data_IF_121685544271
#
_entry.id   IF_121685544271
#
_cell.length_a   1.000
_cell.length_b   1.000
_cell.length_c   1.000
_cell.angle_alpha   90.00
_cell.angle_beta   90.00
_cell.angle_gamma   90.00
#
_symmetry.space_group_name_H-M   'P 1'
#
loop_
_entity.id
_entity.type
_entity.pdbx_description
1 polymer ?
#
# COMPACT_ATOMS: atom_id res chain seq x y z
N UNK A 1 39.37 53.19 1.57
CA UNK A 1 39.00 52.20 0.82
C UNK A 1 37.56 52.32 1.03
N UNK A 2 36.49 52.22 0.23
CA UNK A 2 35.24 52.72 -0.21
C UNK A 2 34.52 51.50 0.27
N UNK A 3 33.70 51.56 1.11
CA UNK A 3 32.86 49.95 1.46
C UNK A 3 31.80 50.23 0.42
N UNK A 4 31.82 48.44 0.04
CA UNK A 4 30.92 48.13 -0.85
C UNK A 4 29.76 47.83 -0.29
N UNK A 5 28.18 48.15 -0.92
CA UNK A 5 27.38 47.98 -0.15
C UNK A 5 27.09 45.86 0.05
N UNK A 6 26.22 45.61 0.54
CA UNK A 6 25.91 44.41 0.42
C UNK A 6 24.95 44.26 -0.19
N UNK A 7 25.11 42.96 -1.73
CA UNK A 7 23.98 42.98 -2.27
C UNK A 7 22.45 42.40 -1.62
N UNK A 8 21.74 42.81 -2.11
CA UNK A 8 20.30 42.86 -1.85
C UNK A 8 20.04 41.50 -1.76
N UNK A 9 19.22 40.93 -1.14
CA UNK A 9 18.95 39.07 -1.30
C UNK A 9 17.66 39.26 -2.46
N UNK A 10 18.01 38.17 -3.72
CA UNK A 10 16.88 38.27 -4.64
C UNK A 10 15.83 37.14 -4.33
N UNK A 11 14.66 37.50 -4.61
CA UNK A 11 13.61 36.41 -3.97
C UNK A 11 13.63 35.27 -4.70
N UNK A 12 12.95 34.14 -3.80
CA UNK A 12 13.27 32.79 -4.40
C UNK A 12 11.74 32.30 -4.98
N UNK A 13 12.13 31.65 -6.33
CA UNK A 13 10.98 31.45 -7.69
C UNK A 13 10.10 31.30 -7.01
N UNK A 14 9.48 30.13 -5.53
CA UNK A 14 7.92 30.05 -5.41
C UNK A 14 7.65 31.42 -4.30
N UNK A 15 7.77 32.11 -4.45
CA UNK A 15 7.28 33.11 -3.52
C UNK A 15 6.31 33.81 -4.25
N UNK A 16 5.01 33.46 -4.12
CA UNK A 16 3.93 33.59 -5.15
C UNK A 16 3.07 35.08 -3.87
N UNK A 17 3.15 36.19 -4.48
CA UNK A 17 2.27 37.39 -4.00
C UNK A 17 0.63 36.71 -3.64
N UNK A 18 0.30 37.73 -2.64
CA UNK A 18 -0.80 37.51 -2.19
C UNK A 18 -1.67 37.72 -3.66
N UNK A 19 -2.71 36.83 -4.01
CA UNK A 19 -4.14 37.22 -4.98
C UNK A 19 -5.03 37.95 -4.22
N UNK A 20 -4.86 39.38 -4.68
CA UNK A 20 -5.50 40.53 -4.30
C UNK A 20 -6.61 40.90 -5.68
N UNK A 21 -7.29 39.99 -5.69
CA UNK A 21 -8.21 40.02 -7.18
C UNK A 21 -9.86 39.76 -6.81
N UNK A 22 -11.06 40.76 -6.78
CA UNK A 22 -11.53 40.63 -6.22
C UNK A 22 -12.68 39.63 -6.99
N UNK A 23 -13.51 38.74 -6.36
CA UNK A 23 -14.69 37.59 -7.22
C UNK A 23 -15.31 38.03 -7.65
N UNK A 24 -14.99 38.15 -9.43
CA UNK A 24 -16.66 38.34 -9.83
C UNK A 24 -17.13 37.11 -10.31
N UNK A 25 -18.78 37.07 -9.66
CA UNK A 25 -19.94 36.60 -9.76
C UNK A 25 -20.40 35.40 -8.54
N UNK A 26 -20.35 35.94 -7.36
CA UNK A 26 -21.28 35.86 -6.60
C UNK A 26 -22.86 35.64 -6.48
N UNK A 27 -23.21 35.17 -7.67
CA UNK A 27 -24.60 34.74 -8.00
C UNK A 27 -25.00 33.65 -7.56
N UNK A 28 -25.79 34.05 -6.38
CA UNK A 28 -27.01 32.66 -5.33
C UNK A 28 -27.35 32.11 -6.40
N UNK A 29 -26.77 30.76 -6.48
CA UNK A 29 -28.11 29.43 -6.95
C UNK A 29 -28.39 28.81 -6.04
N UNK A 30 -29.40 28.81 -5.38
CA UNK A 30 -30.14 28.16 -4.63
C UNK A 30 -30.23 26.69 -5.49
N UNK A 31 -30.02 25.81 -4.59
CA UNK A 31 -30.38 24.60 -5.12
C UNK A 31 -31.91 23.66 -4.54
N UNK A 32 -31.99 23.16 -5.11
CA UNK A 32 -33.78 23.26 -4.88
C UNK A 32 -33.73 21.94 -4.21
N UNK A 33 -34.84 21.74 -3.02
CA UNK A 33 -34.90 20.76 -1.73
C UNK A 33 -34.81 19.86 -2.46
N UNK A 34 -33.94 18.33 -1.84
CA UNK A 34 -34.66 17.26 -1.97
C UNK A 34 -34.73 16.32 -1.07
N UNK A 35 -35.96 15.79 -0.98
CA UNK A 35 -36.75 15.44 0.08
C UNK A 35 -35.58 14.27 1.07
N UNK A 36 -35.90 14.22 2.40
CA UNK A 36 -34.68 13.98 3.12
C UNK A 36 -35.40 12.16 3.06
N UNK A 37 -34.17 11.79 2.68
CA UNK A 37 -34.72 10.16 3.05
C UNK A 37 -34.24 9.76 4.11
N UNK A 38 -34.61 8.23 5.40
CA UNK A 38 -34.52 8.05 6.44
C UNK A 38 -32.94 7.92 6.82
N UNK A 39 -32.75 8.38 8.10
CA UNK A 39 -31.89 8.67 8.61
C UNK A 39 -31.68 7.36 9.79
N UNK A 40 -30.92 6.94 9.14
CA UNK A 40 -30.15 5.34 10.25
C UNK A 40 -29.15 5.15 10.32
N UNK A 41 -27.89 5.06 10.84
CA UNK A 41 -27.80 5.14 12.36
C UNK A 41 -26.25 5.71 12.55
N UNK A 42 -26.21 6.78 14.00
CA UNK A 42 -25.16 7.07 14.38
C UNK A 42 -23.53 5.68 14.72
N UNK A 43 -22.85 5.85 13.42
CA UNK A 43 -21.55 5.09 13.69
C UNK A 43 -20.61 5.79 14.90
N UNK A 44 -20.48 4.94 16.16
CA UNK A 44 -19.59 5.22 16.89
C UNK A 44 -18.18 4.54 16.55
N UNK A 45 -17.57 5.11 17.06
CA UNK A 45 -15.61 4.35 16.85
C UNK A 45 -16.08 2.66 16.67
N UNK A 46 -16.77 1.84 15.59
CA UNK A 46 -16.21 0.38 15.82
C UNK A 46 -14.49 0.17 15.86
N UNK A 47 -14.27 -0.49 16.72
CA UNK A 47 -12.89 -1.06 16.90
C UNK A 47 -12.67 -2.06 16.02
N UNK A 48 -11.72 -1.58 14.66
CA UNK A 48 -11.35 -2.54 13.69
C UNK A 48 -12.26 -3.60 12.81
N UNK A 49 -13.58 -3.47 13.37
CA UNK A 49 -13.97 -5.50 13.32
C UNK A 49 -14.82 -4.59 11.45
N UNK A 50 -14.49 -5.26 10.84
CA UNK A 50 -15.79 -5.01 9.12
C UNK A 50 -17.34 -5.30 9.33
N UNK A 51 -18.20 -5.00 8.76
CA UNK A 51 -19.63 -5.15 8.72
C UNK A 51 -19.50 -6.85 8.73
N UNK A 52 -20.40 -7.64 9.20
CA UNK A 52 -20.94 -8.85 8.99
C UNK A 52 -20.93 -9.46 7.59
N UNK A 53 -20.75 -10.45 6.87
CA UNK A 53 -21.21 -11.06 5.58
C UNK A 53 -22.52 -11.36 5.64
N UNK A 54 -23.31 -10.98 4.58
CA UNK A 54 -24.58 -11.66 4.20
C UNK A 54 -24.68 -12.60 4.75
N UNK A 55 -25.63 -13.21 4.95
CA UNK A 55 -26.10 -14.36 5.58
C UNK A 55 -26.76 -15.44 4.01
N UNK A 56 -25.54 -16.44 3.47
CA UNK A 56 -25.62 -17.34 3.10
C UNK A 56 -24.20 -17.60 2.13
N UNK A 57 -23.22 -16.98 1.97
CA UNK A 57 -22.15 -17.19 1.57
C UNK A 57 -20.95 -17.30 2.40
N UNK A 58 -20.04 -18.04 1.71
CA UNK A 58 -18.97 -18.24 2.75
C UNK A 58 -18.16 -16.68 2.65
N UNK A 59 -17.63 -15.96 3.26
CA UNK A 59 -17.12 -14.68 3.92
C UNK A 59 -15.26 -14.72 2.45
N UNK A 60 -15.28 -14.25 1.58
CA UNK A 60 -14.29 -14.35 1.25
C UNK A 60 -13.27 -12.78 1.12
N UNK A 61 -12.35 -13.26 1.61
CA UNK A 61 -11.45 -11.78 1.50
C UNK A 61 -10.13 -12.51 0.50
N UNK A 62 -9.73 -10.80 -0.19
CA UNK A 62 -8.58 -10.84 -1.14
C UNK A 62 -7.49 -10.53 -0.47
N UNK A 63 -6.50 -11.72 -0.84
CA UNK A 63 -5.12 -11.33 0.25
C UNK A 63 -3.90 -11.36 -1.19
N UNK A 64 -4.12 -10.60 -2.12
CA UNK A 64 -3.24 -11.15 -2.94
C UNK A 64 -3.70 -10.25 -3.95
N UNK A 65 -3.23 -8.71 -3.73
CA UNK A 65 -4.01 -7.70 -4.83
C UNK A 65 -2.83 -6.98 -5.40
N UNK A 66 -2.32 -6.59 -6.05
CA UNK A 66 -1.23 -5.72 -6.26
C UNK A 66 -2.08 -3.92 -7.21
N UNK A 67 -1.40 -3.24 -6.97
CA UNK A 67 -1.60 -1.79 -7.19
C UNK A 67 -0.54 -1.06 -8.18
N UNK A 68 -1.77 0.13 -8.78
CA UNK A 68 -0.11 1.14 -9.22
C UNK A 68 1.11 1.32 -8.76
N UNK A 69 1.29 0.61 -7.40
CA UNK A 69 2.26 1.46 -7.13
C UNK A 69 3.27 0.30 -7.05
N UNK A 70 2.93 -0.75 -7.54
CA UNK A 70 4.06 -1.52 -8.30
C UNK A 70 4.04 -1.23 -10.00
N UNK A 71 5.09 -0.44 -10.42
CA UNK A 71 5.54 -0.13 -11.79
C UNK A 71 5.14 -1.14 -12.99
N UNK A 72 4.77 -0.94 -14.04
CA UNK A 72 4.29 -1.46 -15.24
C UNK A 72 4.04 -2.77 -14.66
N UNK A 73 3.50 -3.32 -13.42
CA UNK A 73 2.11 -4.69 -13.41
C UNK A 73 1.18 -4.19 -12.68
N UNK A 74 0.89 -3.07 -11.71
CA UNK A 74 -0.39 -2.71 -11.30
C UNK A 74 -1.16 -1.35 -12.30
N UNK A 75 -2.45 -2.42 -12.77
CA UNK A 75 -2.99 -0.62 -13.30
C UNK A 75 -3.86 -0.12 -12.34
N UNK A 76 -4.46 -0.30 -11.38
CA UNK A 76 -5.60 0.20 -10.62
C UNK A 76 -5.11 0.87 -9.74
N UNK A 77 -5.52 1.66 -8.99
CA UNK A 77 -5.35 2.85 -7.83
C UNK A 77 -5.76 1.75 -7.05
N UNK A 78 -5.51 1.92 -5.36
CA UNK A 78 -5.59 1.55 -4.40
C UNK A 78 -6.85 1.58 -3.68
N UNK A 79 -7.59 3.03 -3.97
CA UNK A 79 -8.56 3.18 -3.81
C UNK A 79 -9.98 2.40 -4.63
N UNK A 80 -9.52 2.28 -5.71
CA UNK A 80 -10.41 1.75 -6.39
C UNK A 80 -10.31 0.40 -6.49
N UNK A 81 -9.06 -0.55 -5.89
CA UNK A 81 -9.21 -1.84 -5.40
C UNK A 81 -9.90 -1.98 -4.40
N UNK A 82 -9.97 -0.89 -3.52
CA UNK A 82 -10.77 -1.10 -2.45
C UNK A 82 -11.98 -1.12 -2.29
N UNK A 83 -12.73 0.00 -3.28
CA UNK A 83 -14.39 0.58 -3.84
C UNK A 83 -14.89 -0.88 -4.28
N UNK A 84 -14.04 -1.54 -5.09
CA UNK A 84 -14.55 -2.43 -6.17
C UNK A 84 -14.39 -3.69 -5.39
N UNK A 85 -13.51 -3.94 -3.82
CA UNK A 85 -14.03 -5.05 -3.47
C UNK A 85 -14.69 -4.75 -2.05
N UNK A 86 -15.40 -3.51 -1.99
CA UNK A 86 -16.80 -3.46 -0.74
C UNK A 86 -17.95 -3.38 -1.77
N UNK A 87 -17.94 -3.30 -3.23
CA UNK A 87 -19.39 -3.30 -4.22
C UNK A 87 -18.98 -5.23 -4.49
N UNK A 88 -17.88 -5.70 -4.45
CA UNK A 88 -18.09 -7.23 -4.40
C UNK A 88 -18.80 -7.97 -3.31
N UNK A 89 -18.56 -7.05 -2.08
CA UNK A 89 -19.47 -7.62 -1.04
C UNK A 89 -17.99 -8.64 -0.39
N UNK A 90 -16.65 -8.01 -0.35
CA UNK A 90 -15.75 -8.59 0.01
C UNK A 90 -15.85 -8.70 1.45
N UNK A 91 -15.32 -9.26 1.86
CA UNK A 91 -14.89 -9.10 4.25
C UNK A 91 -13.76 -8.40 4.25
N UNK A 92 -13.05 -8.37 3.70
CA UNK A 92 -11.58 -7.53 3.61
C UNK A 92 -11.14 -7.69 2.28
N UNK A 93 -9.86 -6.82 2.21
CA UNK A 93 -8.81 -6.98 0.60
C UNK A 93 -7.81 -6.24 1.23
N UNK A 94 -6.98 -7.32 0.97
CA UNK A 94 -5.30 -6.51 1.35
C UNK A 94 -5.01 -5.77 0.27
N UNK A 95 -3.69 -5.14 0.39
CA UNK A 95 -3.24 -4.44 -0.84
C UNK A 95 -1.60 -5.25 -0.58
N UNK A 96 -0.76 -5.68 -1.39
CA UNK A 96 0.71 -6.58 -1.55
C UNK A 96 1.10 -6.11 -2.71
N UNK A 97 1.51 -4.62 -2.71
CA UNK A 97 2.73 -3.92 -4.16
C UNK A 97 3.92 -5.25 -3.76
N UNK A 98 4.70 -5.17 -4.71
CA UNK A 98 5.88 -6.02 -5.00
C UNK A 98 6.93 -4.68 -4.14
N UNK A 99 7.24 -4.90 -3.44
CA UNK A 99 8.56 -3.96 -2.70
C UNK A 99 8.23 -2.84 -2.09
N UNK A 100 6.80 -2.75 -1.86
CA UNK A 100 6.59 -1.36 -1.54
C UNK A 100 5.27 -1.71 -0.10
N UNK A 101 4.90 -0.46 0.03
CA UNK A 101 4.08 -0.10 0.91
C UNK A 101 3.23 1.31 1.10
N UNK A 102 4.02 1.99 -0.70
CA UNK A 102 3.39 3.15 -0.84
C UNK A 102 1.60 3.34 -1.38
N UNK A 103 1.64 2.65 -1.67
CA UNK A 103 -0.49 2.51 -1.96
C UNK A 103 -0.97 2.41 -0.05
N UNK A 104 -0.39 2.03 0.42
CA UNK A 104 -1.19 1.67 1.81
C UNK A 104 -2.05 2.42 2.46
N UNK A 105 -1.36 4.01 2.32
CA UNK A 105 -2.28 5.21 3.21
C UNK A 105 -3.21 5.68 2.24
N UNK A 106 -3.31 5.55 1.20
CA UNK A 106 -4.70 5.48 -0.22
C UNK A 106 -5.61 4.60 0.36
N UNK A 107 -5.47 3.39 0.16
CA UNK A 107 -6.06 2.10 0.40
C UNK A 107 -6.66 2.62 1.98
N UNK A 108 -5.77 2.31 2.92
CA UNK A 108 -6.44 2.76 4.33
C UNK A 108 -7.40 4.20 4.65
N UNK A 109 -7.54 5.05 3.66
CA UNK A 109 -8.74 5.73 3.70
C UNK A 109 -9.71 5.51 3.43
N UNK A 110 -9.82 5.26 1.93
CA UNK A 110 -10.69 4.26 0.89
C UNK A 110 -11.54 3.28 2.19
N UNK A 111 -10.71 2.76 2.52
CA UNK A 111 -11.34 1.26 3.36
C UNK A 111 -11.73 1.74 4.64
N UNK A 112 -11.46 2.45 5.18
CA UNK A 112 -12.32 3.31 6.47
C UNK A 112 -13.17 3.77 5.48
N UNK A 113 -13.26 4.74 4.45
CA UNK A 113 -14.67 5.53 4.32
C UNK A 113 -15.96 4.37 3.19
N UNK A 114 -15.48 2.95 3.15
CA UNK A 114 -16.19 2.00 2.40
C UNK A 114 -16.71 0.96 3.73
N UNK A 115 -16.27 1.78 4.99
CA UNK A 115 -16.62 0.29 6.19
C UNK A 115 -15.64 -0.88 5.61
N UNK A 116 -14.70 -1.08 4.92
CA UNK A 116 -14.26 -2.04 4.60
C UNK A 116 -12.58 -2.71 5.37
N UNK A 117 -12.47 -4.01 5.61
CA UNK A 117 -11.11 -4.33 6.63
C UNK A 117 -10.22 -4.04 5.58
N UNK A 118 -8.99 -3.78 5.63
CA UNK A 118 -8.07 -3.45 5.12
C UNK A 118 -6.85 -4.22 5.83
N UNK A 119 -5.89 -5.23 5.04
CA UNK A 119 -5.38 -5.98 5.84
C UNK A 119 -3.89 -5.64 4.80
N UNK A 120 -2.83 -4.64 5.89
CA UNK A 120 -2.26 -4.27 5.19
C UNK A 120 -0.44 -5.47 4.76
N UNK A 121 -0.26 -5.37 3.54
CA UNK A 121 0.42 -6.47 2.84
C UNK A 121 2.00 -5.55 2.13
N UNK A 122 2.75 -6.39 1.76
CA UNK A 122 3.90 -6.88 0.28
C UNK A 122 3.89 -7.72 -0.23
N UNK A 123 4.33 -7.65 -1.53
CA UNK A 123 4.99 -9.02 -1.95
C UNK A 123 6.44 -8.74 -2.01
N UNK A 124 6.83 -9.88 -1.27
CA UNK A 124 8.72 -9.47 -1.50
C UNK A 124 8.88 -10.52 -2.41
N UNK A 125 9.54 -9.67 -3.46
CA UNK A 125 10.40 -10.31 -4.47
C UNK A 125 11.60 -10.47 -3.74
N UNK A 126 12.50 -11.35 -3.82
CA UNK A 126 13.78 -11.28 -3.78
C UNK A 126 14.55 -11.69 -4.89
N UNK A 127 15.70 -11.15 -5.04
CA UNK A 127 16.98 -11.46 -6.08
C UNK A 127 17.53 -12.71 -6.09
N UNK A 128 17.39 -13.50 -7.17
CA UNK A 128 18.16 -14.64 -7.23
C UNK A 128 19.35 -14.69 -8.18
N UNK A 129 20.06 -15.63 -7.85
CA UNK A 129 21.43 -15.91 -8.77
C UNK A 129 21.62 -16.96 -9.52
N UNK A 130 21.44 -17.03 -10.86
CA UNK A 130 21.82 -15.91 -11.66
C UNK A 130 20.55 -15.28 -11.69
N UNK A 131 20.76 -14.29 -12.21
CA UNK A 131 19.66 -12.84 -12.30
C UNK A 131 17.87 -13.40 -13.05
N UNK A 132 18.32 -14.29 -14.18
CA UNK A 132 17.21 -14.46 -15.12
C UNK A 132 16.88 -15.76 -14.53
N UNK A 133 16.85 -16.14 -13.09
CA UNK A 133 16.21 -17.08 -12.61
C UNK A 133 14.71 -16.36 -12.80
N UNK A 134 13.74 -17.51 -12.26
CA UNK A 134 12.11 -17.05 -11.97
C UNK A 134 12.34 -16.58 -10.87
N UNK A 135 12.19 -15.55 -10.14
CA UNK A 135 12.08 -14.88 -9.08
C UNK A 135 11.36 -15.16 -8.31
N UNK A 136 11.80 -15.52 -6.52
CA UNK A 136 11.15 -16.36 -5.24
C UNK A 136 10.57 -15.13 -5.10
N UNK A 137 9.01 -15.63 -4.63
CA UNK A 137 8.20 -14.44 -3.83
C UNK A 137 7.54 -14.46 -2.94
N UNK A 138 7.35 -14.08 -2.22
CA UNK A 138 6.41 -14.55 -0.64
C UNK A 138 5.30 -12.83 -0.33
N UNK A 139 4.57 -13.16 0.17
CA UNK A 139 3.29 -12.12 1.06
C UNK A 139 3.58 -12.09 2.05
N UNK A 140 3.89 -11.05 2.48
CA UNK A 140 4.28 -10.51 3.68
C UNK A 140 3.01 -10.11 4.83
N UNK A 141 2.45 -10.21 6.14
CA UNK A 141 1.83 -8.98 6.58
C UNK A 141 2.02 -9.46 8.36
N UNK A 142 2.24 -7.85 8.40
CA UNK A 142 2.53 -7.70 9.71
C UNK A 142 1.23 -7.94 10.44
N UNK A 143 1.32 -8.46 11.65
CA UNK A 143 0.50 -8.34 12.54
C UNK A 143 0.08 -7.47 13.25
N UNK A 144 1.26 -6.41 13.76
CA UNK A 144 1.26 -5.59 14.85
C UNK A 144 2.18 -3.95 14.25
N UNK A 145 2.30 -3.27 14.95
CA UNK A 145 2.87 -2.12 14.86
C UNK A 145 4.50 -2.53 14.56
N UNK A 146 4.80 -3.39 15.22
CA UNK A 146 6.24 -3.46 15.45
C UNK A 146 6.71 -4.29 14.21
N UNK A 147 6.37 -5.24 13.57
CA UNK A 147 5.90 -6.09 12.96
C UNK A 147 5.74 -5.43 11.18
N UNK A 148 4.62 -4.05 11.43
CA UNK A 148 4.97 -3.00 10.47
C UNK A 148 6.40 -2.45 10.15
N UNK A 149 7.02 -2.04 11.61
CA UNK A 149 8.30 -0.37 11.49
C UNK A 149 9.29 -2.08 10.82
N UNK A 150 9.65 -3.46 11.66
CA UNK A 150 10.24 -4.24 10.70
C UNK A 150 10.57 -4.44 8.99
N UNK A 151 9.18 -4.77 8.49
CA UNK A 151 8.58 -4.74 7.56
C UNK A 151 9.62 -2.81 6.33
N UNK A 152 8.95 -2.10 6.90
CA UNK A 152 9.70 -0.55 6.63
C UNK A 152 11.11 -0.69 6.38
N UNK A 153 11.54 -1.63 7.75
CA UNK A 153 13.20 -1.31 7.96
C UNK A 153 13.79 -2.27 6.75
N UNK A 154 13.00 -3.60 6.34
CA UNK A 154 13.46 -4.59 5.52
C UNK A 154 13.16 -3.81 4.10
N UNK A 155 12.16 -3.66 3.81
CA UNK A 155 12.09 -2.41 2.09
C UNK A 155 13.36 -1.24 1.87
N UNK A 156 13.55 -0.65 3.40
CA UNK A 156 14.38 0.25 3.33
C UNK A 156 16.03 -0.12 3.24
N UNK A 157 16.39 -1.39 3.48
CA UNK A 157 17.24 -1.85 3.42
C UNK A 157 17.80 -2.73 2.33
N UNK A 158 16.77 -2.78 1.49
CA UNK A 158 16.77 -3.46 0.02
C UNK A 158 16.71 -2.34 -1.20
N UNK A 159 16.16 -1.14 -1.18
CA UNK A 159 15.74 0.10 -1.72
C UNK A 159 17.39 0.65 -1.85
N UNK A 160 18.24 0.87 -0.38
CA UNK A 160 19.75 1.00 -0.36
C UNK A 160 20.43 0.16 -1.08
N UNK A 161 20.22 -0.67 -1.22
CA UNK A 161 21.69 -1.93 -1.81
C UNK A 161 21.39 -1.70 -3.33
N UNK A 162 20.25 -1.25 -3.66
CA UNK A 162 19.86 -1.00 -5.15
C UNK A 162 19.78 -0.01 -5.79
N UNK A 163 19.76 -0.18 -7.50
CA UNK A 163 19.98 1.22 -8.37
C UNK A 163 18.77 1.62 -7.78
N UNK A 164 18.29 3.16 -8.33
CA UNK A 164 17.15 4.51 -8.14
C UNK A 164 16.09 3.19 -8.82
N UNK A 165 14.96 3.02 -8.16
CA UNK A 165 13.28 2.29 -8.44
C UNK A 165 13.93 0.78 -8.72
N UNK A 166 14.70 0.16 -7.86
CA UNK A 166 14.72 -1.33 -7.41
C UNK A 166 14.82 -1.46 -6.30
N UNK A 167 14.47 -2.81 -5.77
CA UNK A 167 14.99 -3.20 -4.39
C UNK A 167 15.55 -4.42 -4.31
N UNK A 168 16.76 -4.69 -3.83
CA UNK A 168 17.05 -6.14 -3.63
C UNK A 168 17.33 -6.57 -2.01
N UNK A 169 16.12 -7.52 -2.39
CA UNK A 169 16.38 -8.35 -1.02
C UNK A 169 16.57 -9.87 -1.20
N UNK A 170 17.37 -10.78 -0.85
CA UNK A 170 17.35 -12.19 0.07
C UNK A 170 16.67 -12.53 1.14
N UNK A 171 16.25 -13.81 0.60
CA UNK A 171 16.05 -14.79 2.06
C UNK A 171 16.27 -14.68 3.51
N UNK A 172 17.42 -14.24 3.44
CA UNK A 172 18.19 -13.99 5.15
C UNK A 172 17.64 -12.71 5.37
N UNK A 173 17.87 -11.46 4.63
CA UNK A 173 16.97 -10.33 5.05
C UNK A 173 14.97 -11.05 5.53
N UNK A 174 14.65 -11.51 5.20
CA UNK A 174 12.88 -11.61 5.73
C UNK A 174 13.19 -12.37 6.77
N UNK A 175 14.30 -13.70 6.63
CA UNK A 175 14.38 -14.23 8.16
C UNK A 175 15.05 -13.23 9.17
N UNK A 176 16.02 -12.19 8.94
CA UNK A 176 15.91 -11.46 10.05
C UNK A 176 15.66 -10.46 10.90
N UNK A 177 14.09 -10.12 9.86
CA UNK A 177 12.94 -9.13 10.17
C UNK A 177 11.55 -9.48 10.14
N UNK A 178 11.52 -11.15 10.61
CA UNK A 178 10.76 -12.57 10.13
C UNK A 178 8.77 -12.27 11.53
N UNK A 179 10.18 -11.60 12.77
CA UNK A 179 9.19 -11.86 14.00
C UNK A 179 7.52 -10.58 13.53
N UNK A 180 6.67 -11.52 13.89
CA UNK A 180 5.06 -10.33 13.99
C UNK A 180 4.68 -10.51 12.09
N UNK A 181 5.68 -11.24 11.46
CA UNK A 181 5.07 -11.72 10.06
C UNK A 181 4.50 -12.69 9.81
N UNK A 182 3.22 -12.59 8.91
CA UNK A 182 2.66 -13.81 8.59
C UNK A 182 3.21 -14.02 7.26
N UNK A 183 3.37 -14.88 6.78
CA UNK A 183 4.14 -15.26 5.21
C UNK A 183 3.28 -15.91 4.45
N UNK A 184 2.67 -15.52 2.85
CA UNK A 184 2.17 -16.73 2.06
C UNK A 184 3.05 -16.95 0.86
N UNK A 185 3.83 -17.73 0.69
CA UNK A 185 5.38 -18.03 -0.38
C UNK A 185 4.02 -18.74 -1.41
N UNK A 186 3.91 -18.00 -2.59
CA UNK A 186 4.06 -17.74 -3.73
C UNK A 186 4.90 -19.05 -4.94
N UNK A 187 4.35 -19.77 -5.02
CA UNK A 187 5.40 -20.88 -6.24
C UNK A 187 5.21 -20.01 -7.68
N UNK A 188 6.60 -20.31 -8.14
CA UNK A 188 6.68 -20.10 -9.80
C UNK A 188 5.63 -20.42 -10.54
N UNK A 189 5.51 -19.22 -11.43
CA UNK A 189 4.21 -19.89 -12.31
C UNK A 189 4.41 -20.72 -13.41
N UNK A 190 6.16 -21.10 -13.94
CA UNK A 190 7.29 -21.61 -14.68
C UNK A 190 7.01 -23.01 -13.84
N UNK A 191 6.00 -23.85 -14.35
CA UNK A 191 6.53 -25.70 -14.20
C UNK A 191 7.90 -25.82 -14.97
N UNK A 192 8.73 -27.15 -14.37
CA UNK A 192 9.03 -27.49 -13.45
C UNK A 192 9.57 -26.59 -12.20
N UNK A 193 9.20 -26.73 -10.92
CA UNK A 193 9.88 -25.88 -9.89
C UNK A 193 11.17 -26.23 -9.75
N UNK A 194 11.79 -25.11 -9.84
CA UNK A 194 13.31 -25.33 -9.58
C UNK A 194 13.80 -25.81 -7.81
N UNK A 195 15.18 -26.51 -7.68
CA UNK A 195 15.56 -26.58 -6.74
C UNK A 195 15.77 -25.70 -5.46
N UNK A 196 15.33 -24.19 -6.19
CA UNK A 196 15.68 -22.64 -4.96
C UNK A 196 14.34 -22.85 -4.54
N UNK A 197 13.45 -22.89 -5.30
CA UNK A 197 12.32 -22.48 -4.49
C UNK A 197 11.83 -23.99 -3.14
N UNK A 198 12.56 -24.82 -3.32
CA UNK A 198 12.36 -25.62 -2.46
C UNK A 198 13.10 -25.49 -1.40
N UNK A 199 14.45 -25.17 -1.58
CA UNK A 199 15.83 -24.54 -0.81
C UNK A 199 14.75 -23.65 0.20
N UNK A 200 14.07 -22.27 -0.51
CA UNK A 200 13.36 -21.53 0.50
C UNK A 200 12.19 -22.26 1.04
N UNK A 201 11.94 -23.12 0.83
CA UNK A 201 10.30 -23.56 1.60
C UNK A 201 11.19 -24.29 2.50
N UNK A 202 12.49 -24.86 2.15
CA UNK A 202 12.86 -25.25 3.69
C UNK A 202 13.89 -24.71 4.30
N UNK A 203 14.26 -23.45 3.81
CA UNK A 203 14.61 -22.28 4.70
C UNK A 203 13.39 -21.79 5.91
N UNK A 204 11.85 -21.60 5.24
CA UNK A 204 11.27 -21.04 5.97
C UNK A 204 10.77 -21.53 6.84
N UNK A 205 10.80 -23.03 6.97
CA UNK A 205 10.31 -24.37 7.62
C UNK A 205 11.12 -24.56 8.81
N UNK A 206 12.43 -24.26 8.61
CA UNK A 206 13.25 -24.27 9.71
C UNK A 206 13.39 -22.90 10.93
N UNK A 207 12.58 -21.83 10.48
CA UNK A 207 12.75 -20.70 11.58
C UNK A 207 11.49 -20.98 12.29
#
# INVERSE_FOLDING_TARGET
MPEHPDPKPRPHPWTTPPNDRPDPGRAARTRPDSPAGPRTASLGPSDGIPPRPSPGGTPYAELHVTSNFTFLTGASHPEELVETAAALGHHAVAVTDVNSLAGIVRAHVAAKDAGLSLVVGARLVFVTDPPDAAPCSVLVYPTDRASYARLCTLLTLGRRRAPKGSCHLDVHDLLAHHEGLLAVVIPPEVLPVDDRFIDLLRGLRAT
#
